data_IF_715946708624
#
_entry.id   IF_715946708624
#
_cell.length_a   1.000
_cell.length_b   1.000
_cell.length_c   1.000
_cell.angle_alpha   90.00
_cell.angle_beta   90.00
_cell.angle_gamma   90.00
#
_symmetry.space_group_name_H-M   'P 1'
#
loop_
_entity.id
_entity.type
_entity.pdbx_description
1 polymer ?
#
# COMPACT_ATOMS: atom_id res chain seq x y z
N UNK A 1 2.33 13.16 -0.25
CA UNK A 1 2.43 14.55 -1.57
C UNK A 1 2.70 14.10 -2.80
N UNK A 2 2.11 14.80 -4.25
CA UNK A 2 2.42 14.73 -5.51
C UNK A 2 2.84 16.14 -6.53
N UNK A 3 3.94 15.88 -6.78
CA UNK A 3 4.28 17.57 -7.32
C UNK A 3 4.13 18.62 -6.93
N UNK A 4 4.62 18.34 -5.86
CA UNK A 4 4.38 19.91 -4.38
C UNK A 4 2.85 20.31 -4.58
N UNK A 5 1.96 19.30 -4.71
CA UNK A 5 0.76 19.62 -4.07
C UNK A 5 0.71 18.27 -2.35
N UNK A 6 -0.96 18.82 -1.62
CA UNK A 6 -0.52 17.90 -0.54
C UNK A 6 -2.20 17.14 -1.35
N UNK A 7 -2.56 16.62 -0.89
CA UNK A 7 -3.99 15.58 -1.33
C UNK A 7 -4.23 14.79 -0.18
N UNK A 8 -5.81 14.88 0.83
CA UNK A 8 -6.22 14.18 1.39
C UNK A 8 -7.35 13.33 0.40
N UNK A 9 -7.03 11.63 1.07
CA UNK A 9 -7.61 10.60 -0.02
C UNK A 9 -8.61 9.53 1.07
N UNK A 10 -9.65 9.69 0.18
CA UNK A 10 -10.62 8.76 1.29
C UNK A 10 -11.26 9.34 2.82
N UNK A 11 -11.08 8.67 3.59
CA UNK A 11 -11.73 8.67 5.28
C UNK A 11 -13.35 8.51 5.76
N UNK A 12 -13.19 8.56 6.79
CA UNK A 12 -14.90 8.45 7.63
C UNK A 12 -15.24 9.99 8.00
N UNK A 13 -16.75 9.45 7.86
CA UNK A 13 -17.75 10.99 8.04
C UNK A 13 -18.96 10.59 7.70
N UNK A 14 -19.79 11.02 8.48
CA UNK A 14 -21.27 10.95 8.39
C UNK A 14 -21.05 9.55 8.59
N UNK A 15 -21.07 8.58 9.29
CA UNK A 15 -20.94 7.00 9.19
C UNK A 15 -20.71 6.03 7.92
N UNK A 16 -19.48 6.79 7.31
CA UNK A 16 -19.36 5.93 6.14
C UNK A 16 -17.92 6.69 5.74
N UNK A 17 -17.70 5.25 5.35
CA UNK A 17 -16.01 5.50 4.20
C UNK A 17 -16.83 6.40 2.96
N UNK A 18 -15.43 7.46 3.27
CA UNK A 18 -15.45 8.49 1.42
C UNK A 18 -14.36 7.77 1.08
N UNK A 19 -14.72 8.08 -0.57
CA UNK A 19 -13.65 8.13 -1.73
C UNK A 19 -13.72 9.25 -2.26
N UNK A 20 -13.70 10.67 -1.84
CA UNK A 20 -13.11 11.62 -1.97
C UNK A 20 -11.70 12.30 -2.11
N UNK A 21 -11.44 12.84 -3.05
CA UNK A 21 -10.06 13.07 -2.97
C UNK A 21 -10.32 14.83 -2.94
N UNK A 22 -9.43 15.48 -2.21
CA UNK A 22 -9.40 16.81 -1.88
C UNK A 22 -7.55 17.06 -2.35
N UNK A 23 -7.61 18.09 -2.88
CA UNK A 23 -6.06 19.06 -2.95
C UNK A 23 -6.23 20.12 -2.40
N UNK A 24 -4.85 20.70 -1.20
CA UNK A 24 -5.64 22.04 -0.58
C UNK A 24 -4.35 23.02 -1.83
N UNK A 25 -5.52 23.79 -1.37
CA UNK A 25 -5.42 25.00 -2.50
C UNK A 25 -4.10 26.33 -1.49
N UNK A 26 -3.22 26.04 -1.99
CA UNK A 26 -1.98 27.55 -1.18
C UNK A 26 -2.12 28.22 -1.41
N UNK A 27 -3.11 28.82 -2.50
CA UNK A 27 -3.25 30.37 -2.35
C UNK A 27 -4.03 30.92 -1.61
N UNK A 28 -5.11 30.27 -0.99
CA UNK A 28 -6.50 30.44 -0.21
C UNK A 28 -6.96 30.01 0.91
N UNK A 29 -5.85 28.87 1.38
CA UNK A 29 -5.55 28.12 2.29
C UNK A 29 -7.16 26.78 2.61
N UNK A 30 -7.62 26.62 1.57
CA UNK A 30 -8.80 25.76 1.34
C UNK A 30 -8.94 24.07 0.59
N UNK A 31 -9.05 23.20 1.58
CA UNK A 31 -9.29 22.18 0.72
C UNK A 31 -10.50 22.12 -0.65
N UNK A 32 -9.93 21.53 -1.94
CA UNK A 32 -11.10 21.21 -2.69
C UNK A 32 -11.10 20.37 -3.41
N UNK A 33 -12.47 19.79 -3.84
CA UNK A 33 -12.78 18.40 -3.83
C UNK A 33 -12.37 18.45 -5.28
N UNK A 34 -11.96 17.49 -5.84
CA UNK A 34 -11.54 16.87 -6.62
C UNK A 34 -12.40 15.91 -7.12
N UNK A 35 -13.06 16.22 -8.45
CA UNK A 35 -13.95 15.23 -9.69
C UNK A 35 -13.06 14.27 -9.98
N UNK A 36 -13.18 12.89 -9.56
CA UNK A 36 -12.87 11.54 -10.20
C UNK A 36 -14.02 10.69 -10.97
N UNK A 37 -13.21 10.40 -11.94
CA UNK A 37 -14.27 9.23 -13.08
C UNK A 37 -13.32 7.66 -12.95
N UNK A 38 -14.33 7.16 -13.44
CA UNK A 38 -14.42 5.49 -13.95
C UNK A 38 -14.51 4.67 -12.60
N UNK A 39 -13.73 3.50 -12.86
CA UNK A 39 -14.28 2.53 -11.28
C UNK A 39 -13.88 2.36 -9.81
N UNK A 40 -14.45 4.17 -9.13
CA UNK A 40 -14.25 4.20 -8.26
C UNK A 40 -14.02 3.21 -7.13
N UNK A 41 -13.63 3.15 -6.39
CA UNK A 41 -13.88 2.32 -4.90
C UNK A 41 -15.16 2.79 -4.11
N UNK A 42 -15.57 1.72 -3.10
CA UNK A 42 -16.55 2.54 -2.51
C UNK A 42 -16.56 3.11 -1.54
N UNK A 43 -15.17 2.89 -0.89
CA UNK A 43 -14.62 4.28 0.04
C UNK A 43 -13.45 4.07 0.01
N UNK A 44 -12.14 4.46 1.05
CA UNK A 44 -11.44 4.68 1.13
C UNK A 44 -10.89 4.90 2.76
N UNK A 45 -10.51 4.06 3.49
CA UNK A 45 -10.22 4.76 4.94
C UNK A 45 -9.45 3.31 5.41
N UNK A 46 -8.28 3.75 6.20
CA UNK A 46 -7.11 3.17 6.59
C UNK A 46 -6.77 1.94 5.44
N UNK A 47 -6.46 2.11 4.43
CA UNK A 47 -6.00 1.20 3.60
C UNK A 47 -4.83 1.64 3.00
N UNK A 48 -4.03 1.02 2.60
CA UNK A 48 -2.60 0.93 1.49
C UNK A 48 -2.25 1.62 0.81
N UNK A 49 -1.62 2.61 0.67
CA UNK A 49 -1.24 3.78 -0.66
C UNK A 49 -0.07 4.16 -1.13
N UNK A 50 0.07 3.59 -2.05
CA UNK A 50 1.52 4.43 -2.44
C UNK A 50 1.37 4.87 -3.90
N UNK A 51 2.52 5.75 -4.08
CA UNK A 51 2.39 6.62 -5.52
C UNK A 51 3.76 5.65 -6.42
N UNK A 52 3.63 5.55 -7.83
CA UNK A 52 4.65 5.24 -8.92
C UNK A 52 3.91 6.38 -9.87
N UNK A 53 5.28 6.86 -10.37
CA UNK A 53 4.92 8.08 -11.12
C UNK A 53 3.75 9.01 -11.23
N UNK A 54 3.05 8.65 -12.52
CA UNK A 54 1.65 9.38 -12.11
C UNK A 54 0.66 8.66 -11.75
N UNK A 55 0.54 7.71 -10.77
CA UNK A 55 -0.18 6.55 -10.42
C UNK A 55 -0.23 6.56 -9.45
N UNK A 56 -1.53 6.91 -8.63
CA UNK A 56 -1.96 6.26 -6.96
C UNK A 56 -2.53 4.97 -6.90
N UNK A 57 -2.04 3.90 -6.32
CA UNK A 57 -2.41 2.78 -5.82
C UNK A 57 -3.13 2.28 -4.61
N UNK A 58 -4.03 2.10 -4.31
CA UNK A 58 -4.79 1.66 -3.04
C UNK A 58 -5.15 0.59 -3.17
N UNK A 59 -5.19 -0.21 -1.65
CA UNK A 59 -5.05 -1.95 -1.27
C UNK A 59 -6.04 -1.71 0.06
N UNK A 60 -6.58 -2.60 0.23
CA UNK A 60 -6.39 -3.42 1.78
C UNK A 60 -7.75 -1.86 2.65
N UNK A 61 -8.17 -1.18 2.07
CA UNK A 61 -9.14 -0.36 2.38
C UNK A 61 -10.28 -0.76 3.15
N UNK A 62 -10.49 -0.39 4.20
CA UNK A 62 -12.35 -0.20 4.96
C UNK A 62 -13.02 0.05 3.94
N UNK A 63 -14.33 -0.21 3.75
CA UNK A 63 -15.70 0.43 3.10
C UNK A 63 -16.54 -0.19 4.26
N UNK A 64 -16.99 1.00 5.09
CA UNK A 64 -18.50 1.32 5.06
C UNK A 64 -19.20 1.83 4.75
N UNK A 65 -20.78 1.53 4.14
CA UNK A 65 -21.60 2.04 3.52
C UNK A 65 -22.60 2.14 5.33
N UNK A 66 -23.61 3.29 4.61
CA UNK A 66 -24.57 3.93 5.91
C UNK A 66 -25.70 2.46 6.30
N UNK A 67 -25.97 2.63 7.66
CA UNK A 67 -27.19 1.45 8.06
C UNK A 67 -26.86 0.01 8.03
N UNK A 68 -26.11 -0.19 9.78
CA UNK A 68 -26.03 -1.19 10.35
C UNK A 68 -24.98 -2.34 9.50
N UNK A 69 -24.31 -2.17 8.26
CA UNK A 69 -23.11 -2.50 7.61
C UNK A 69 -22.13 -2.91 8.70
N UNK A 70 -21.52 -4.12 8.68
CA UNK A 70 -20.22 -4.53 9.10
C UNK A 70 -19.05 -3.97 7.83
N UNK A 71 -18.51 -3.21 9.04
CA UNK A 71 -16.93 -2.85 8.45
C UNK A 71 -16.88 -4.16 7.36
N UNK A 72 -16.01 -3.89 6.04
CA UNK A 72 -16.08 -4.57 4.92
C UNK A 72 -14.38 -4.36 4.48
N UNK A 73 -13.66 -5.41 4.70
CA UNK A 73 -12.18 -4.93 3.48
C UNK A 73 -12.21 -4.90 2.35
N UNK A 74 -12.41 -4.27 1.96
CA UNK A 74 -11.41 -4.26 0.33
C UNK A 74 -10.53 -5.00 -0.49
N UNK A 75 -10.42 -6.38 -0.76
CA UNK A 75 -10.12 -6.78 -1.60
C UNK A 75 -9.19 -6.48 -2.77
N UNK A 76 -9.71 -5.44 -3.65
CA UNK A 76 -9.40 -5.28 -4.74
C UNK A 76 -8.51 -4.26 -4.64
N UNK A 77 -7.34 -4.06 -5.73
CA UNK A 77 -6.05 -3.28 -6.21
C UNK A 77 -7.14 -2.42 -6.80
N UNK A 78 -7.03 -1.01 -6.52
CA UNK A 78 -7.04 0.35 -7.94
C UNK A 78 -6.22 1.07 -7.85
N UNK A 79 -6.35 1.59 -9.15
CA UNK A 79 -4.93 2.81 -9.58
C UNK A 79 -5.65 4.11 -9.75
N UNK A 80 -5.43 4.88 -9.23
CA UNK A 80 -5.89 6.63 -9.84
C UNK A 80 -4.88 7.18 -10.77
N UNK A 81 -5.36 7.15 -12.07
CA UNK A 81 -4.51 8.20 -12.66
C UNK A 81 -4.22 9.71 -12.01
N UNK A 82 -3.25 10.68 -11.48
CA UNK A 82 -3.21 11.40 -11.12
C UNK A 82 -3.11 12.64 -12.10
N UNK A 83 -2.69 12.51 -13.19
CA UNK A 83 -2.89 13.34 -14.30
C UNK A 83 -4.62 13.62 -14.35
N UNK A 84 -5.22 12.92 -14.79
CA UNK A 84 -6.74 13.21 -15.31
C UNK A 84 -7.81 12.48 -14.18
N UNK A 85 -7.70 12.17 -12.86
CA UNK A 85 -7.75 11.46 -11.89
C UNK A 85 -9.03 10.01 -11.97
N UNK A 86 -8.92 9.53 -13.18
CA UNK A 86 -9.49 8.72 -13.20
C UNK A 86 -9.16 7.33 -12.56
N UNK A 87 -9.74 6.56 -11.80
CA UNK A 87 -9.76 5.27 -11.38
C UNK A 87 -10.32 4.46 -12.74
N UNK A 88 -9.16 3.01 -12.31
CA UNK A 88 -9.18 1.79 -12.71
C UNK A 88 -9.02 0.56 -11.44
N UNK A 89 -9.75 -0.10 -12.20
CA UNK A 89 -9.73 -1.52 -10.87
C UNK A 89 -9.40 -2.35 -11.34
N UNK A 90 -8.11 -3.02 -10.91
CA UNK A 90 -6.85 -3.79 -11.66
C UNK A 90 -7.79 -5.47 -10.90
N UNK A 91 -7.88 -5.55 -9.86
CA UNK A 91 -8.01 -6.68 -9.67
C UNK A 91 -8.03 -7.05 -8.78
N UNK A 92 -8.48 -8.30 -8.16
CA UNK A 92 -8.06 -8.85 -6.54
C UNK A 92 -6.94 -9.35 -6.00
N UNK A 93 -6.42 -8.43 -4.87
CA UNK A 93 -5.11 -8.42 -4.42
C UNK A 93 -4.44 -10.31 -4.07
N UNK A 94 -3.41 -10.58 -4.30
CA UNK A 94 -3.20 -12.01 -3.73
C UNK A 94 -3.34 -11.75 -2.04
N UNK A 95 -3.61 -12.95 -1.61
CA UNK A 95 -3.61 -12.86 -0.39
C UNK A 95 -2.62 -13.24 0.20
N UNK A 96 -1.71 -13.14 0.08
CA UNK A 96 0.21 -13.42 0.61
C UNK A 96 0.21 -12.31 1.41
N UNK A 97 -0.04 -11.01 0.78
CA UNK A 97 -0.05 -9.95 0.97
C UNK A 97 -0.88 -9.23 1.95
N UNK A 98 -1.82 -9.96 2.10
CA UNK A 98 -3.09 -9.91 3.37
C UNK A 98 -2.47 -10.30 4.57
N UNK A 99 -2.29 -9.01 5.35
CA UNK A 99 -1.89 -9.51 7.05
C UNK A 99 -3.15 -10.98 7.33
N UNK A 100 -2.16 -11.53 7.95
CA UNK A 100 -3.15 -13.11 8.91
C UNK A 100 -3.04 -11.89 10.19
N UNK A 101 -4.74 -11.77 11.15
CA UNK A 101 -4.16 -11.19 12.34
C UNK A 101 -3.97 -10.14 12.32
N UNK A 102 -4.55 -8.92 11.92
CA UNK A 102 -3.98 -7.31 11.78
C UNK A 102 -4.61 -6.46 12.54
N UNK A 103 -3.23 -5.88 13.51
CA UNK A 103 -3.58 -4.34 13.90
C UNK A 103 -3.27 -3.76 12.47
N UNK A 104 -4.15 -3.13 12.25
CA UNK A 104 -3.93 -2.39 10.95
C UNK A 104 -3.05 -1.10 11.71
N UNK A 105 -2.09 -0.57 10.34
CA UNK A 105 -0.98 0.36 11.31
C UNK A 105 0.06 -0.19 10.93
N UNK A 106 0.38 -1.78 11.04
CA UNK A 106 1.41 -2.34 11.42
C UNK A 106 2.41 -2.66 9.99
N UNK A 107 1.70 -1.97 9.24
CA UNK A 107 2.02 -2.04 7.54
C UNK A 107 3.17 -0.98 7.39
N UNK A 108 4.42 -1.51 6.07
CA UNK A 108 4.98 -0.54 5.61
C UNK A 108 5.47 -0.98 4.24
N UNK A 109 5.22 0.33 3.58
CA UNK A 109 5.48 0.53 1.99
C UNK A 109 7.00 1.41 1.99
N UNK A 110 7.33 0.87 0.93
CA UNK A 110 8.66 1.27 0.57
C UNK A 110 8.42 1.18 -0.86
N UNK A 111 8.92 2.57 -1.98
CA UNK A 111 8.99 2.48 -3.26
C UNK A 111 10.41 2.45 -3.26
N UNK A 112 10.94 1.28 -4.03
CA UNK A 112 12.23 0.65 -4.60
C UNK A 112 12.59 0.81 -5.83
N UNK A 113 12.87 1.57 -6.72
CA UNK A 113 13.49 1.83 -8.34
C UNK A 113 11.99 0.93 -8.85
N UNK A 114 10.94 1.67 -8.70
CA UNK A 114 9.19 1.25 -9.23
C UNK A 114 8.50 -0.28 -8.42
N UNK A 115 9.21 -0.76 -7.73
CA UNK A 115 8.84 -1.77 -6.62
C UNK A 115 8.25 -1.51 -5.44
N UNK A 116 7.94 -2.21 -4.79
CA UNK A 116 7.24 -1.76 -3.56
C UNK A 116 8.15 -2.72 -2.67
N UNK A 117 8.48 -2.47 -1.98
CA UNK A 117 9.07 -3.43 -0.72
C UNK A 117 7.45 -2.99 1.07
N UNK A 118 6.96 -4.21 0.79
CA UNK A 118 5.81 -4.41 1.53
C UNK A 118 6.39 -5.54 2.79
N UNK A 119 6.09 -4.58 3.83
CA UNK A 119 6.76 -5.39 5.46
C UNK A 119 5.32 -5.07 6.30
N UNK A 120 5.87 -6.20 7.37
CA UNK A 120 4.46 -6.24 8.12
C UNK A 120 5.50 -5.91 10.07
N UNK A 121 4.70 -5.11 10.73
CA UNK A 121 5.49 -5.73 12.24
C UNK A 121 5.69 -7.13 12.55
N UNK A 122 6.63 -7.21 13.44
CA UNK A 122 6.55 -8.69 13.86
C UNK A 122 6.35 -9.97 12.82
N UNK A 123 6.39 -9.65 11.68
CA UNK A 123 6.92 -10.53 10.63
C UNK A 123 8.27 -10.44 9.79
N UNK A 124 9.20 -11.47 10.51
CA UNK A 124 10.90 -11.69 9.26
C UNK A 124 10.15 -11.59 7.80
N UNK A 125 8.89 -11.94 7.03
CA UNK A 125 8.74 -12.14 5.87
C UNK A 125 8.51 -10.53 5.96
N UNK A 126 9.22 -10.58 4.10
CA UNK A 126 8.48 -9.02 3.35
C UNK A 126 8.45 -9.44 2.02
N UNK A 127 7.71 -8.49 1.04
CA UNK A 127 7.42 -8.84 -0.03
C UNK A 127 7.95 -7.67 -0.90
N UNK A 128 8.20 -7.67 -2.22
CA UNK A 128 8.54 -6.78 -3.33
C UNK A 128 7.63 -7.42 -4.01
N UNK A 129 6.79 -6.26 -4.45
CA UNK A 129 5.70 -6.13 -5.53
C UNK A 129 6.21 -5.10 -6.69
N UNK A 130 6.22 -6.07 -7.73
CA UNK A 130 5.80 -5.22 -9.31
C UNK A 130 4.75 -4.76 -9.77
N UNK A 131 4.10 -3.71 -9.79
CA UNK A 131 3.39 -3.39 -10.80
C UNK A 131 3.38 -3.79 -11.97
N UNK A 132 4.44 -3.59 -12.78
CA UNK A 132 4.55 -3.07 -14.32
C UNK A 132 4.50 -5.10 -14.46
N UNK A 133 4.89 -5.57 -14.23
CA UNK A 133 4.60 -7.44 -14.22
C UNK A 133 4.02 -7.95 -13.35
N UNK A 134 3.06 -7.16 -12.98
CA UNK A 134 2.10 -7.88 -11.91
C UNK A 134 2.89 -9.36 -11.03
N UNK A 135 3.90 -8.98 -10.71
CA UNK A 135 4.39 -10.26 -9.73
C UNK A 135 4.84 -9.35 -8.47
N UNK A 136 4.87 -10.44 -7.64
CA UNK A 136 5.16 -10.51 -6.30
C UNK A 136 6.12 -11.24 -5.73
N UNK A 137 6.88 -11.43 -4.80
CA UNK A 137 8.10 -12.29 -4.61
C UNK A 137 8.55 -11.63 -3.33
N UNK A 138 8.72 -13.41 -2.54
CA UNK A 138 8.48 -13.00 -0.91
C UNK A 138 10.10 -13.58 -0.40
N UNK A 139 10.29 -12.88 0.37
CA UNK A 139 11.91 -12.81 0.86
C UNK A 139 11.55 -13.23 2.78
N UNK A 140 12.91 -13.42 3.40
CA UNK A 140 12.76 -13.62 4.82
C UNK A 140 13.55 -12.81 4.89
N UNK A 141 14.26 -12.25 6.23
CA UNK A 141 15.08 -11.49 6.68
C UNK A 141 14.76 -11.36 8.36
N UNK A 142 15.81 -12.38 9.02
CA UNK A 142 16.06 -11.78 10.34
C UNK A 142 16.46 -10.66 10.86
N UNK A 143 16.96 -9.57 9.71
CA UNK A 143 17.37 -8.40 10.50
C UNK A 143 15.97 -7.59 11.36
N UNK A 144 16.44 -6.97 11.95
CA UNK A 144 15.41 -6.09 12.84
C UNK A 144 14.69 -4.84 12.12
N UNK A 145 14.20 -5.06 10.68
CA UNK A 145 14.04 -3.33 10.00
C UNK A 145 12.35 -3.53 10.29
N UNK A 146 12.26 -4.64 9.89
CA UNK A 146 10.69 -4.75 10.25
C UNK A 146 9.98 -4.54 12.02
N UNK A 147 11.28 -4.10 13.03
CA UNK A 147 10.83 -3.60 14.18
C UNK A 147 10.55 -2.03 14.65
N UNK A 148 11.21 -1.25 13.31
CA UNK A 148 11.33 -0.30 13.43
C UNK A 148 10.22 0.56 13.24
N UNK A 149 10.26 1.99 14.27
CA UNK A 149 9.69 2.86 14.13
C UNK A 149 8.79 3.64 12.83
N UNK A 150 10.05 3.85 12.03
CA UNK A 150 9.94 4.49 11.05
C UNK A 150 11.40 4.38 10.03
N UNK A 151 10.86 4.32 8.94
CA UNK A 151 12.20 3.83 7.97
C UNK A 151 12.15 4.83 6.24
N UNK A 152 13.19 4.92 5.98
CA UNK A 152 13.16 5.34 4.76
C UNK A 152 14.27 4.87 3.83
N UNK A 153 14.11 4.76 2.61
CA UNK A 153 14.79 4.18 1.41
C UNK A 153 15.69 5.00 0.97
N UNK A 154 17.04 5.17 0.71
CA UNK A 154 17.92 5.90 -0.19
C UNK A 154 18.67 4.72 -0.51
N UNK A 155 18.42 4.84 -2.15
CA UNK A 155 19.61 4.09 -3.38
C UNK A 155 18.89 3.03 -2.83
N UNK A 156 19.94 1.90 -2.72
CA UNK A 156 19.89 0.55 -2.16
C UNK A 156 20.06 0.57 -0.34
N UNK A 157 20.13 1.41 0.09
CA UNK A 157 19.86 1.26 1.82
C UNK A 157 18.47 1.61 2.18
N UNK A 158 17.69 1.15 3.18
CA UNK A 158 16.58 1.30 4.18
C UNK A 158 17.57 1.30 5.46
N UNK A 159 16.89 2.50 6.15
CA UNK A 159 17.26 3.33 7.28
C UNK A 159 16.19 3.54 8.18
N UNK A 160 16.40 2.57 9.46
CA UNK A 160 15.10 2.50 10.08
C UNK A 160 15.80 2.92 11.66
N UNK A 161 14.86 3.89 12.59
CA UNK A 161 14.93 3.55 13.76
C UNK A 161 14.34 2.18 14.43
N UNK A 162 15.20 1.66 15.02
CA UNK A 162 15.05 0.45 15.46
C UNK A 162 15.13 0.73 17.55
N UNK A 163 13.70 0.38 18.31
CA UNK A 163 13.99 0.39 19.91
C UNK A 163 13.94 -1.06 20.12
N UNK A 164 15.12 -1.22 21.09
CA UNK A 164 15.68 -2.44 21.56
C UNK A 164 14.35 -2.48 22.95
N UNK A 165 13.54 -3.94 22.58
CA UNK A 165 12.59 -4.11 23.60
C UNK A 165 12.63 -4.36 25.04
N UNK A 166 13.73 -4.42 25.51
CA UNK A 166 14.47 -4.73 26.53
C UNK A 166 15.02 -3.62 27.17
N UNK A 167 15.96 -2.97 26.76
CA UNK A 167 16.26 -1.90 27.24
C UNK A 167 15.93 -0.08 26.48
N UNK A 168 14.99 -0.65 25.91
CA UNK A 168 13.88 0.93 25.51
C UNK A 168 14.72 1.70 24.78
N UNK A 169 15.79 1.45 23.98
CA UNK A 169 16.96 2.06 23.38
C UNK A 169 16.75 2.18 22.32
N UNK A 170 16.60 3.45 21.20
CA UNK A 170 16.46 3.87 20.36
C UNK A 170 17.89 3.83 19.69
N UNK A 171 17.85 3.30 18.53
CA UNK A 171 19.23 2.95 17.44
C UNK A 171 18.92 3.56 15.97
N UNK A 172 19.34 3.82 15.17
CA UNK A 172 19.10 4.26 13.77
C UNK A 172 20.62 3.21 13.40
N UNK A 173 19.67 2.65 12.65
CA UNK A 173 20.55 0.84 11.57
C UNK A 173 20.46 1.21 9.83
N UNK A 174 21.18 1.15 9.54
CA UNK A 174 20.84 0.90 7.90
C UNK A 174 21.00 -0.54 7.30
N UNK A 175 20.70 -0.89 6.47
CA UNK A 175 20.36 -2.15 5.95
C UNK A 175 20.45 -2.34 4.33
N UNK A 176 21.54 -2.94 3.73
CA UNK A 176 21.67 -3.06 2.36
C UNK A 176 20.18 -3.85 1.61
N UNK A 177 19.73 -3.24 1.05
CA UNK A 177 18.29 -4.22 0.01
C UNK A 177 19.22 -4.91 -1.14
N UNK A 178 19.88 -5.32 -1.22
CA UNK A 178 20.56 -6.35 -2.21
C UNK A 178 21.03 -7.39 -0.93
N UNK A 179 21.19 -7.66 0.45
CA UNK A 179 21.43 -8.50 1.11
C UNK A 179 20.02 -8.88 1.35
N UNK A 180 19.23 -8.29 1.67
CA UNK A 180 17.86 -8.40 1.94
C UNK A 180 17.23 -9.32 1.11
N UNK A 181 17.17 -9.04 0.16
CA UNK A 181 16.81 -9.70 -1.44
C UNK A 181 17.97 -10.63 -1.67
N UNK A 182 18.60 -11.11 -0.73
CA UNK A 182 19.39 -12.34 -1.47
C UNK A 182 17.83 -13.66 -1.17
N UNK A 183 17.78 -13.42 0.22
CA UNK A 183 16.98 -14.34 0.77
C UNK A 183 15.30 -14.57 0.15
N UNK A 184 15.47 -15.03 -0.80
CA UNK A 184 14.14 -15.32 -1.11
C UNK A 184 13.73 -16.39 -1.49
N UNK A 185 12.57 -16.94 -0.74
CA UNK A 185 11.55 -18.11 -0.26
C UNK A 185 10.93 -18.46 -1.14
N UNK A 186 10.49 -18.22 -1.59
CA UNK A 186 9.11 -18.83 -2.83
C UNK A 186 9.09 -18.40 -3.79
N UNK A 187 8.25 -18.99 -5.05
CA UNK A 187 8.46 -18.95 -6.81
C UNK A 187 7.59 -17.28 -6.49
N UNK A 188 7.64 -17.07 -7.98
CA UNK A 188 6.99 -15.67 -8.30
C UNK A 188 5.26 -15.54 -8.18
N UNK A 189 4.39 -15.07 -7.52
CA UNK A 189 3.17 -15.09 -7.87
C UNK A 189 2.50 -14.06 -8.40
N UNK A 190 1.41 -14.00 -8.67
CA UNK A 190 0.86 -12.73 -9.16
C UNK A 190 0.21 -11.90 -7.85
N UNK A 191 0.42 -10.44 -8.19
CA UNK A 191 0.43 -9.51 -7.14
C UNK A 191 -1.43 -9.10 -7.26
N UNK A 192 -1.52 -9.56 -7.59
CA UNK A 192 -3.35 -9.36 -8.31
C UNK A 192 -3.83 -10.29 -9.50
N UNK A 193 -5.28 -10.36 -9.48
CA UNK A 193 -5.44 -11.19 -10.47
C UNK A 193 -7.19 -10.08 -11.06
N UNK A 194 -6.83 -9.97 -12.43
CA UNK A 194 -7.73 -9.39 -13.16
C UNK A 194 -9.24 -10.25 -12.81
N UNK A 195 -10.32 -8.82 -13.31
CA UNK A 195 -11.31 -9.20 -12.92
C UNK A 195 -12.39 -9.92 -13.97
N UNK A 196 -11.28 -10.28 -15.15
CA UNK A 196 -11.69 -11.02 -16.13
C UNK A 196 -11.14 -11.77 -16.63
N UNK A 197 -10.30 -12.80 -16.41
CA UNK A 197 -9.43 -13.96 -16.77
C UNK A 197 -10.24 -15.50 -16.50
N UNK A 198 -11.56 -14.90 -16.51
CA UNK A 198 -12.51 -16.33 -17.16
C UNK A 198 -11.43 -17.44 -18.54
N UNK A 199 -10.19 -17.75 -18.74
CA UNK A 199 -9.89 -18.40 -19.50
C UNK A 199 -11.15 -19.85 -19.18
N UNK A 200 -12.01 -19.73 -20.08
CA UNK A 200 -13.12 -20.75 -20.82
C UNK A 200 -12.07 -21.86 -21.46
N UNK A 201 -11.46 -22.54 -20.84
CA UNK A 201 -11.02 -24.02 -21.65
C UNK A 201 -12.21 -24.49 -22.17
N UNK A 202 -12.73 -24.46 -23.47
CA UNK A 202 -13.31 -25.42 -24.20
C UNK A 202 -12.16 -26.50 -24.98
N UNK A 203 -12.82 -27.69 -24.13
CA UNK A 203 -12.10 -29.01 -24.54
C UNK A 203 -13.18 -29.25 -25.95
#
# INVERSE_FOLDING_TARGET
>A
SYKNNLYLIGGYGFWQTKSIITKFNFNNGDWEIINTTGQLPKGLDQGTYFVDDDNLYVFDFLSRSTNNQKEKTEDNLYVLNLKNFSWKKLGVINDIIKPVNQVRGSKRFFNIDGKILISYSENPEFFMADLKTNVIQNFRDDALFYKSGGAIVKGNTLVGAIKNPVTGLITIESFNLNNMLSNKLDKELYLYRGSKEFIVYIF
#
